data_IF_115772506079
#
_entry.id   IF_115772506079
#
_cell.length_a   1.000
_cell.length_b   1.000
_cell.length_c   1.000
_cell.angle_alpha   90.00
_cell.angle_beta   90.00
_cell.angle_gamma   90.00
#
_symmetry.space_group_name_H-M   'P 1'
#
loop_
_entity.id
_entity.type
_entity.pdbx_description
1 polymer ?
#
# COMPACT_ATOMS: atom_id res chain seq x y z
N UNK A 1 -14.11 -0.78 -11.51
CA UNK A 1 -12.43 -0.88 -11.61
C UNK A 1 -12.05 -2.28 -11.86
N UNK A 2 -11.50 -2.64 -12.62
CA UNK A 2 -10.70 -3.90 -12.90
C UNK A 2 -9.74 -4.34 -11.99
N UNK A 3 -8.83 -3.38 -11.64
CA UNK A 3 -7.92 -4.22 -10.90
C UNK A 3 -8.15 -4.38 -9.09
N UNK A 4 -9.63 -4.18 -9.32
CA UNK A 4 -10.39 -4.59 -7.98
C UNK A 4 -11.26 -5.53 -7.72
N UNK A 5 -11.23 -6.23 -8.92
CA UNK A 5 -12.32 -7.57 -9.09
C UNK A 5 -11.15 -8.88 -8.98
N UNK A 6 -10.04 -8.04 -8.93
CA UNK A 6 -8.70 -9.21 -8.87
C UNK A 6 -9.13 -9.49 -7.80
N UNK A 7 -8.33 -8.29 -7.04
CA UNK A 7 -7.94 -8.57 -5.91
C UNK A 7 -9.02 -9.01 -4.93
N UNK A 8 -10.28 -8.44 -5.21
CA UNK A 8 -11.46 -8.29 -4.24
C UNK A 8 -12.17 -7.30 -3.72
N UNK A 9 -13.10 -6.90 -3.58
CA UNK A 9 -13.87 -5.61 -3.16
C UNK A 9 -14.44 -5.77 -2.20
N UNK A 10 -13.83 -6.56 -1.53
CA UNK A 10 -14.50 -7.02 -0.40
C UNK A 10 -13.91 -6.08 1.41
N UNK A 11 -14.49 -5.22 2.35
CA UNK A 11 -14.55 -4.64 3.31
C UNK A 11 -14.73 -5.70 4.46
N UNK A 12 -14.76 -7.42 4.15
CA UNK A 12 -14.87 -7.75 5.19
C UNK A 12 -13.73 -8.52 5.55
N UNK A 13 -13.22 -8.09 6.87
CA UNK A 13 -11.46 -8.91 7.54
C UNK A 13 -12.04 -10.24 7.65
N UNK A 14 -11.22 -11.00 6.76
CA UNK A 14 -11.37 -12.67 6.80
C UNK A 14 -9.69 -12.93 7.33
N UNK A 15 -9.51 -13.63 8.36
CA UNK A 15 -8.19 -14.43 8.66
C UNK A 15 -8.00 -14.92 7.45
N UNK A 16 -8.04 -15.54 6.32
CA UNK A 16 -7.75 -16.70 5.33
C UNK A 16 -7.07 -15.93 4.11
N UNK A 17 -5.75 -16.30 4.21
CA UNK A 17 -5.19 -15.35 3.10
C UNK A 17 -5.22 -15.62 1.67
N UNK A 18 -6.45 -16.69 1.90
CA UNK A 18 -6.72 -16.47 0.02
C UNK A 18 -8.40 -15.92 -0.16
N UNK A 19 -8.83 -15.04 1.07
CA UNK A 19 -10.25 -14.51 0.96
C UNK A 19 -9.93 -12.96 -0.06
N UNK A 20 -11.14 -12.78 -0.81
CA UNK A 20 -10.65 -11.63 -1.01
C UNK A 20 -10.66 -10.28 -0.08
N UNK A 21 -9.63 -9.21 -0.25
CA UNK A 21 -9.54 -8.33 0.57
C UNK A 21 -9.16 -6.78 -0.12
N UNK A 22 -10.14 -6.11 0.17
CA UNK A 22 -9.33 -4.83 -0.14
C UNK A 22 -8.35 -4.01 0.50
N UNK A 23 -7.65 -3.42 -0.49
CA UNK A 23 -5.97 -2.76 -0.24
C UNK A 23 -6.50 -1.76 -0.37
N UNK A 24 -5.11 -0.97 0.61
CA UNK A 24 -4.94 0.75 0.81
C UNK A 24 -4.88 1.55 -0.79
N UNK A 25 -4.32 1.22 -1.45
CA UNK A 25 -3.65 1.81 -2.95
C UNK A 25 -5.39 1.74 -3.88
N UNK A 26 -5.49 -0.02 -3.57
CA UNK A 26 -7.38 0.18 -4.22
C UNK A 26 -7.91 1.02 -3.97
N UNK A 27 -8.39 1.12 -2.52
CA UNK A 27 -9.44 2.02 -1.68
C UNK A 27 -8.87 3.56 -1.91
N UNK A 28 -8.03 3.80 -2.51
CA UNK A 28 -7.38 5.35 -2.76
C UNK A 28 -7.91 5.60 -4.45
N UNK A 29 -7.09 4.62 -5.29
CA UNK A 29 -7.78 4.71 -6.69
C UNK A 29 -9.56 4.66 -6.92
N UNK A 30 -10.30 3.87 -6.28
CA UNK A 30 -11.62 3.84 -6.08
C UNK A 30 -12.38 5.42 -6.03
N UNK A 31 -11.79 5.63 -4.85
CA UNK A 31 -12.54 6.08 -3.73
C UNK A 31 -12.03 7.66 -4.11
N UNK A 32 -11.02 8.23 -4.32
CA UNK A 32 -10.40 9.69 -4.02
C UNK A 32 -11.11 10.19 -5.48
N UNK A 33 -11.34 9.99 -6.58
CA UNK A 33 -12.06 10.83 -7.37
C UNK A 33 -13.69 10.65 -7.36
N UNK A 34 -14.51 10.27 -6.59
CA UNK A 34 -15.63 9.80 -5.86
C UNK A 34 -15.87 10.55 -4.40
N UNK A 35 -14.79 10.79 -3.84
CA UNK A 35 -14.73 11.61 -2.43
C UNK A 35 -15.57 12.83 -3.30
N UNK A 36 -16.38 13.55 -2.25
CA UNK A 36 -16.95 14.91 -2.16
C UNK A 36 -17.19 15.86 -1.04
N UNK A 37 -17.60 14.40 0.02
CA UNK A 37 -17.21 15.23 1.19
C UNK A 37 -15.71 15.69 1.66
N UNK A 38 -15.58 16.69 2.43
CA UNK A 38 -14.20 17.32 2.92
C UNK A 38 -13.77 16.15 4.43
N UNK A 39 -14.60 15.49 5.09
CA UNK A 39 -13.99 14.63 5.92
C UNK A 39 -14.04 13.39 5.24
N UNK A 40 -14.29 13.03 3.81
CA UNK A 40 -13.93 11.95 3.18
C UNK A 40 -12.59 12.16 2.73
N UNK A 41 -12.38 13.64 1.94
CA UNK A 41 -11.24 13.54 0.86
C UNK A 41 -10.22 13.49 2.52
N UNK A 42 -10.26 14.47 3.78
CA UNK A 42 -9.15 14.01 4.59
C UNK A 42 -9.17 12.88 5.13
N UNK A 43 -9.96 11.99 4.98
CA UNK A 43 -9.28 10.59 5.32
C UNK A 43 -9.05 9.75 4.38
N UNK A 44 -8.96 10.04 2.84
CA UNK A 44 -8.27 9.29 1.83
C UNK A 44 -6.80 9.93 1.79
N UNK A 45 -7.18 10.98 2.53
CA UNK A 45 -5.97 11.78 2.63
C UNK A 45 -4.94 11.09 3.84
N UNK A 46 -5.45 11.03 4.83
CA UNK A 46 -4.74 10.16 6.12
C UNK A 46 -4.14 8.81 5.57
N UNK A 47 -4.94 8.28 4.75
CA UNK A 47 -5.04 6.98 4.15
C UNK A 47 -3.37 6.66 3.55
N UNK A 48 -3.51 8.01 2.65
CA UNK A 48 -2.18 8.02 1.45
C UNK A 48 -1.40 8.53 2.50
N UNK A 49 -1.56 9.13 3.27
CA UNK A 49 0.21 9.34 4.01
C UNK A 49 0.74 7.73 4.98
N UNK A 50 -0.53 7.40 5.30
CA UNK A 50 -0.02 6.17 6.16
C UNK A 50 0.43 5.18 4.71
N UNK A 51 -0.14 5.15 3.85
CA UNK A 51 0.84 4.46 2.54
C UNK A 51 1.76 4.76 2.28
N UNK A 52 2.25 5.92 2.12
CA UNK A 52 3.54 6.58 2.07
C UNK A 52 4.27 6.07 2.77
N UNK A 53 4.28 6.24 4.14
CA UNK A 53 5.28 6.28 4.81
C UNK A 53 5.73 4.34 4.94
N UNK A 54 4.40 3.44 4.78
CA UNK A 54 4.98 2.15 4.90
C UNK A 54 6.09 1.96 3.40
N UNK A 55 5.78 2.42 2.76
CA UNK A 55 6.26 2.57 1.13
C UNK A 55 7.36 2.79 1.34
N UNK A 56 7.80 3.79 1.65
CA UNK A 56 8.94 4.65 1.83
C UNK A 56 9.89 4.02 2.84
N UNK A 57 9.72 3.17 4.47
CA UNK A 57 10.29 2.18 5.59
C UNK A 57 10.46 1.17 4.30
N UNK A 58 9.41 0.54 3.67
CA UNK A 58 10.05 -0.66 3.09
C UNK A 58 11.44 -0.44 2.10
N UNK A 59 10.58 0.64 1.46
CA UNK A 59 11.78 0.97 0.28
C UNK A 59 13.37 1.35 0.73
N UNK A 60 13.09 2.22 2.06
CA UNK A 60 14.82 2.26 2.43
C UNK A 60 15.18 1.27 3.08
N UNK A 61 14.62 0.47 3.72
CA UNK A 61 15.06 -0.85 3.94
C UNK A 61 15.65 -1.82 3.18
N UNK A 62 15.16 -1.78 1.99
CA UNK A 62 15.58 -2.74 0.76
C UNK A 62 16.53 -2.14 0.30
N UNK A 63 16.87 -0.72 0.00
CA UNK A 63 17.82 0.10 -0.17
C UNK A 63 19.32 -0.25 0.46
N UNK A 64 18.88 0.10 2.07
CA UNK A 64 20.01 -0.21 3.01
C UNK A 64 20.39 -1.82 3.07
N UNK A 65 19.38 -2.65 2.62
CA UNK A 65 19.77 -4.19 3.01
C UNK A 65 21.10 -4.23 1.80
N UNK A 66 20.45 -4.02 0.12
CA UNK A 66 21.91 -4.18 -1.07
C UNK A 66 22.66 -3.85 -1.11
N UNK A 67 22.66 -2.22 0.15
CA UNK A 67 24.21 -1.16 0.49
C UNK A 67 25.09 -2.21 1.23
N UNK A 68 23.88 -2.78 2.16
CA UNK A 68 24.88 -3.67 2.94
C UNK A 68 25.93 -5.02 2.08
N UNK A 69 25.38 -5.67 0.95
CA UNK A 69 25.78 -6.97 0.65
C UNK A 69 26.62 -6.58 -0.56
N UNK A 70 26.07 -5.19 -1.30
CA UNK A 70 27.22 -4.75 -2.19
C UNK A 70 28.71 -4.95 -1.43
N UNK A 71 28.67 -4.07 -0.37
CA UNK A 71 29.95 -3.85 0.41
C UNK A 71 30.92 -5.25 1.10
N UNK A 72 30.05 -6.02 1.17
CA UNK A 72 30.71 -7.70 1.41
C UNK A 72 31.08 -8.50 -0.15
N UNK A 73 30.67 -8.07 -1.20
CA UNK A 73 31.44 -8.65 -2.35
C UNK A 73 32.86 -7.66 -2.52
N UNK A 74 33.14 -6.61 -2.70
CA UNK A 74 34.54 -6.21 -2.65
C UNK A 74 35.35 -6.98 -1.84
N UNK A 75 35.08 -7.16 -0.66
CA UNK A 75 36.25 -7.64 0.38
C UNK A 75 36.89 -9.50 -0.23
N UNK A 76 36.35 -9.69 -1.62
CA UNK A 76 37.01 -11.13 -1.69
C UNK A 76 37.50 -11.05 -3.39
#
# INVERSE_FOLDING_TARGET
MAGTMVIGNSNIISASLLAPGYTIPSVLANQFAEAVDELHIGALMYLALILFVITLGINSLAVLMVATIRRQGESN
#
